data_IF_627461850673
#
_entry.id   IF_627461850673
#
_cell.length_a   1.000
_cell.length_b   1.000
_cell.length_c   1.000
_cell.angle_alpha   90.00
_cell.angle_beta   90.00
_cell.angle_gamma   90.00
#
_symmetry.space_group_name_H-M   'P 1'
#
loop_
_entity.id
_entity.type
_entity.pdbx_description
1 polymer ?
#
# COMPACT_ATOMS: atom_id res chain seq x y z
N UNK A 1 -5.29 10.95 17.79
CA UNK A 1 -4.32 9.80 18.04
C UNK A 1 -4.16 9.15 16.70
N UNK A 2 -5.33 8.80 16.46
CA UNK A 2 -5.00 7.59 14.73
C UNK A 2 -5.04 8.49 13.29
N UNK A 3 -4.98 9.96 13.34
CA UNK A 3 -4.49 10.51 12.02
C UNK A 3 -3.39 10.36 12.22
N UNK A 4 -2.20 10.01 13.15
CA UNK A 4 -0.65 10.53 13.43
C UNK A 4 -0.62 8.97 12.86
N UNK A 5 -1.32 7.96 13.36
CA UNK A 5 -0.58 6.84 13.08
C UNK A 5 -1.05 5.97 11.91
N UNK A 6 -2.31 6.81 10.87
CA UNK A 6 -1.89 6.69 9.29
C UNK A 6 -0.99 7.61 8.87
N UNK A 7 -0.15 8.62 9.41
CA UNK A 7 0.26 9.19 8.64
C UNK A 7 1.94 8.92 8.18
N UNK A 8 2.01 8.30 10.13
CA UNK A 8 3.40 7.43 9.79
C UNK A 8 3.17 6.18 8.72
N UNK A 9 2.04 5.13 8.30
CA UNK A 9 1.88 4.53 7.91
C UNK A 9 1.99 4.74 6.44
N UNK A 10 1.34 5.81 5.99
CA UNK A 10 1.41 6.28 4.58
C UNK A 10 3.49 7.00 4.67
N UNK A 11 4.06 7.30 5.52
CA UNK A 11 5.56 7.68 5.23
C UNK A 11 6.16 6.43 5.33
N UNK A 12 5.15 5.50 6.13
CA UNK A 12 6.54 3.86 5.97
C UNK A 12 6.30 3.51 4.60
N UNK A 13 4.83 3.00 3.67
CA UNK A 13 4.75 2.75 2.24
C UNK A 13 5.93 3.51 1.56
N UNK A 14 5.82 5.01 1.78
CA UNK A 14 6.71 5.53 0.80
C UNK A 14 7.93 5.44 0.86
N UNK A 15 8.78 5.31 2.73
CA UNK A 15 9.91 4.57 2.48
C UNK A 15 10.63 3.70 1.50
N UNK A 16 9.12 2.35 1.85
CA UNK A 16 9.92 0.99 1.79
C UNK A 16 9.57 1.28 -0.08
N UNK A 17 8.79 1.88 -0.41
CA UNK A 17 8.57 1.46 -1.90
C UNK A 17 9.79 2.53 -2.86
N UNK A 18 10.30 3.33 -2.03
CA UNK A 18 11.50 4.17 -2.41
C UNK A 18 12.80 3.12 -2.36
N UNK A 19 13.19 2.25 -0.99
CA UNK A 19 13.71 1.10 -0.84
C UNK A 19 13.57 0.00 -2.42
N UNK A 20 12.08 -0.52 -2.53
CA UNK A 20 12.30 -1.21 -3.09
C UNK A 20 12.50 -0.93 -4.82
N UNK A 21 12.37 0.36 -5.54
CA UNK A 21 12.52 0.63 -6.35
C UNK A 21 14.18 0.77 -6.65
N UNK A 22 14.82 1.22 -5.80
CA UNK A 22 16.19 1.41 -5.49
C UNK A 22 17.26 -0.08 -6.25
N UNK A 23 16.64 -1.11 -4.85
CA UNK A 23 16.80 -2.33 -4.99
C UNK A 23 16.59 -3.34 -6.24
N UNK A 24 15.39 -2.72 -7.41
CA UNK A 24 14.81 -3.13 -8.46
C UNK A 24 16.05 -2.86 -9.15
N UNK A 25 16.83 -1.31 -9.20
CA UNK A 25 17.67 -0.98 -10.19
C UNK A 25 18.80 -1.83 -10.09
N UNK A 26 19.53 -1.75 -8.26
CA UNK A 26 20.66 -2.67 -8.24
C UNK A 26 20.32 -4.16 -9.05
N UNK A 27 19.25 -5.29 -8.75
CA UNK A 27 19.31 -6.35 -8.91
C UNK A 27 18.95 -6.11 -10.23
N UNK A 28 18.45 -5.46 -11.38
CA UNK A 28 18.40 -5.44 -12.34
C UNK A 28 20.10 -5.08 -13.66
N UNK A 29 20.73 -4.01 -12.75
CA UNK A 29 22.00 -3.62 -12.84
C UNK A 29 23.15 -5.13 -13.03
N UNK A 30 22.99 -5.76 -11.71
CA UNK A 30 23.36 -7.05 -11.31
C UNK A 30 23.38 -7.84 -12.15
N UNK A 31 22.11 -8.37 -12.85
CA UNK A 31 21.21 -9.46 -13.67
C UNK A 31 22.35 -8.97 -14.92
N UNK A 32 21.97 -8.02 -15.07
CA UNK A 32 22.51 -7.62 -16.72
C UNK A 32 23.84 -7.49 -16.79
N UNK A 33 24.63 -7.20 -16.08
CA UNK A 33 26.27 -6.76 -16.39
C UNK A 33 27.23 -7.97 -15.24
N UNK A 34 26.58 -8.67 -14.12
CA UNK A 34 27.07 -9.13 -13.21
C UNK A 34 27.53 -11.05 -13.84
N UNK A 35 25.68 -11.36 -13.91
CA UNK A 35 25.61 -12.86 -13.97
C UNK A 35 25.52 -13.05 -15.29
N UNK A 36 25.86 -12.22 -16.26
CA UNK A 36 26.11 -12.09 -18.29
C UNK A 36 25.04 -13.07 -18.58
N UNK A 37 23.71 -13.35 -18.41
CA UNK A 37 22.41 -13.81 -18.63
C UNK A 37 22.60 -13.36 -19.96
N UNK A 38 23.31 -12.76 -20.78
CA UNK A 38 23.14 -12.14 -22.23
C UNK A 38 23.20 -13.73 -23.48
N UNK A 39 23.91 -14.91 -23.04
CA UNK A 39 23.95 -16.05 -23.91
C UNK A 39 22.52 -17.15 -23.59
N UNK A 40 21.07 -16.54 -22.76
CA UNK A 40 20.69 -17.08 -23.30
C UNK A 40 19.17 -16.76 -24.28
N UNK A 41 19.65 -15.26 -24.41
CA UNK A 41 18.32 -14.39 -25.26
C UNK A 41 18.64 -13.80 -26.78
N UNK A 42 19.74 -13.54 -26.80
CA UNK A 42 20.73 -12.63 -27.78
C UNK A 42 21.98 -14.00 -27.95
N UNK A 43 21.94 -14.43 -29.27
CA UNK A 43 23.13 -15.14 -29.36
C UNK A 43 24.31 -13.77 -30.40
N UNK A 44 23.79 -12.75 -29.88
CA UNK A 44 24.82 -11.66 -30.46
C UNK A 44 25.62 -10.73 -29.49
N UNK A 45 26.98 -11.17 -29.72
CA UNK A 45 27.62 -9.69 -29.04
C UNK A 45 28.08 -9.85 -27.62
N UNK A 46 29.31 -10.79 -27.34
CA UNK A 46 30.31 -10.16 -26.63
C UNK A 46 30.95 -8.61 -26.63
N UNK A 47 30.30 -8.33 -27.86
CA UNK A 47 30.89 -7.22 -27.76
C UNK A 47 29.98 -5.85 -28.25
N UNK A 48 28.55 -5.77 -27.90
CA UNK A 48 27.62 -4.98 -27.27
C UNK A 48 27.71 -4.63 -25.55
N UNK A 49 28.47 -5.93 -25.03
CA UNK A 49 28.88 -5.79 -23.38
C UNK A 49 30.00 -4.82 -23.19
N UNK A 50 30.67 -4.82 -23.67
CA UNK A 50 31.46 -3.94 -23.30
C UNK A 50 30.98 -2.16 -23.55
N UNK A 51 30.46 -1.95 -24.68
CA UNK A 51 30.02 -1.17 -25.28
C UNK A 51 29.01 0.44 -23.93
N UNK A 52 28.15 -1.07 -23.22
CA UNK A 52 27.41 -0.43 -22.56
C UNK A 52 27.36 -0.29 -21.13
N UNK A 53 28.76 -1.30 -20.97
CA UNK A 53 29.28 -1.53 -19.43
C UNK A 53 29.55 -0.27 -19.04
N UNK A 54 29.21 0.05 -17.96
CA UNK A 54 29.18 1.47 -16.78
C UNK A 54 29.54 0.97 -15.51
N UNK A 55 29.89 1.45 -14.50
CA UNK A 55 30.03 0.88 -13.16
C UNK A 55 28.55 1.70 -12.83
N UNK A 56 27.82 1.14 -11.72
CA UNK A 56 26.37 1.31 -11.02
C UNK A 56 26.42 2.40 -10.79
N UNK A 57 27.49 3.45 -10.01
CA UNK A 57 27.01 5.00 -10.48
C UNK A 57 26.67 5.49 -11.27
N UNK A 58 27.11 5.06 -12.13
CA UNK A 58 26.81 5.93 -13.29
C UNK A 58 25.51 5.83 -13.70
N UNK A 59 24.74 4.79 -13.35
CA UNK A 59 23.16 4.39 -13.50
C UNK A 59 22.08 4.76 -12.56
N UNK A 60 22.80 5.49 -11.51
CA UNK A 60 22.44 6.13 -10.41
C UNK A 60 21.45 7.58 -10.87
N UNK A 61 21.91 8.42 -11.53
CA UNK A 61 21.17 9.42 -12.02
C UNK A 61 19.82 8.90 -12.77
N UNK A 62 19.79 8.25 -13.72
CA UNK A 62 18.22 7.86 -13.74
C UNK A 62 17.85 6.83 -13.13
N UNK A 63 18.54 6.57 -12.59
CA UNK A 63 17.46 5.89 -11.25
C UNK A 63 16.95 6.40 -10.44
N UNK A 64 17.92 7.62 -9.75
CA UNK A 64 16.97 8.41 -9.23
C UNK A 64 15.88 9.19 -9.20
N UNK A 65 16.03 9.40 -10.98
CA UNK A 65 14.72 10.61 -11.86
C UNK A 65 13.80 9.19 -11.86
N UNK A 66 13.87 8.23 -12.51
CA UNK A 66 13.15 7.13 -12.65
C UNK A 66 11.81 6.71 -11.06
N UNK A 67 12.92 6.96 -9.43
CA UNK A 67 12.59 6.61 -8.24
C UNK A 67 11.29 7.76 -7.79
N UNK A 68 12.01 9.20 -8.42
CA UNK A 68 10.94 10.36 -7.91
C UNK A 68 9.39 10.47 -8.86
N UNK A 69 9.72 9.94 -10.26
CA UNK A 69 8.64 9.95 -11.14
C UNK A 69 8.05 8.92 -10.66
N UNK A 70 8.29 7.31 -10.56
CA UNK A 70 7.41 6.40 -9.85
C UNK A 70 6.75 6.75 -8.26
N UNK A 71 7.04 7.56 -7.74
CA UNK A 71 6.55 7.62 -6.24
C UNK A 71 5.42 8.85 -6.86
N UNK A 72 5.71 9.70 -7.73
CA UNK A 72 4.65 10.61 -7.64
C UNK A 72 3.70 9.83 -8.28
N UNK A 73 3.90 9.28 -9.49
CA UNK A 73 2.62 8.19 -10.05
C UNK A 73 1.93 7.55 -9.04
N UNK A 74 2.69 6.84 -7.72
CA UNK A 74 2.17 5.74 -6.60
C UNK A 74 1.19 6.78 -5.97
N UNK A 75 1.74 7.57 -5.72
CA UNK A 75 0.53 8.75 -4.98
C UNK A 75 -0.41 9.25 -6.15
N UNK A 76 -0.76 9.55 -7.22
CA UNK A 76 -1.46 9.55 -8.20
C UNK A 76 -2.69 8.92 -8.62
N UNK A 77 -1.81 7.16 -8.25
CA UNK A 77 -2.96 6.00 -8.43
C UNK A 77 -3.45 6.00 -7.03
N UNK A 78 -3.34 6.69 -5.70
CA UNK A 78 -3.62 6.51 -4.95
C UNK A 78 -3.55 5.35 -3.97
N UNK A 79 -2.42 4.65 -4.16
CA UNK A 79 -1.38 4.05 -3.51
C UNK A 79 -0.67 4.10 -1.94
N UNK A 80 -0.53 5.75 -1.95
CA UNK A 80 -0.61 5.81 -0.02
C UNK A 80 -1.99 6.10 0.65
N UNK A 81 -3.15 6.16 -0.35
CA UNK A 81 -4.40 6.22 0.67
C UNK A 81 -4.62 4.88 1.56
N UNK A 82 -5.23 5.28 2.98
CA UNK A 82 -5.37 4.49 3.92
C UNK A 82 -6.23 3.32 3.55
N UNK A 83 -6.31 1.82 3.43
CA UNK A 83 -6.83 0.93 2.63
C UNK A 83 -7.25 -0.04 3.51
N UNK A 84 -8.19 0.32 4.64
CA UNK A 84 -8.18 -0.93 5.43
C UNK A 84 -9.22 -1.53 4.99
N UNK A 85 -10.33 -1.58 4.01
CA UNK A 85 -11.15 -2.41 3.89
C UNK A 85 -11.14 -2.78 2.39
N UNK A 86 -10.40 -2.21 1.54
CA UNK A 86 -10.00 -2.73 0.16
C UNK A 86 -9.29 -3.59 0.00
N UNK A 87 -9.80 -4.49 -1.06
CA UNK A 87 -9.56 -5.50 -1.83
C UNK A 87 -7.79 -5.53 -2.40
N UNK A 88 -6.90 -6.35 -1.79
CA UNK A 88 -5.41 -6.20 -2.43
C UNK A 88 -5.48 -6.38 -4.13
N UNK A 89 -6.65 -6.40 -4.55
CA UNK A 89 -6.89 -6.88 -6.09
C UNK A 89 -6.56 -5.23 -6.50
N UNK A 90 -7.45 -4.51 -5.99
CA UNK A 90 -7.51 -2.78 -6.45
C UNK A 90 -5.84 -2.24 -6.37
N UNK A 91 -5.45 -2.43 -5.80
CA UNK A 91 -3.49 -1.82 -4.83
C UNK A 91 -3.10 -2.85 -6.18
N UNK A 92 -2.74 -3.74 -6.65
CA UNK A 92 -1.95 -4.39 -7.47
C UNK A 92 -2.27 -4.13 -8.79
N UNK A 93 -3.47 -3.85 -9.53
CA UNK A 93 -4.12 -3.62 -10.70
C UNK A 93 -3.58 -1.90 -10.45
N UNK A 94 -3.67 -1.03 -9.64
CA UNK A 94 -2.71 0.41 -9.58
C UNK A 94 -1.68 0.51 -9.69
N UNK A 95 -0.96 -0.59 -9.06
CA UNK A 95 0.55 -0.43 -8.82
C UNK A 95 1.27 -1.03 -10.41
N UNK A 96 0.68 -2.15 -11.08
CA UNK A 96 0.68 -2.51 -12.43
C UNK A 96 0.38 -1.14 -13.60
N UNK A 97 -0.60 -0.37 -13.91
CA UNK A 97 -0.83 0.52 -14.20
C UNK A 97 0.76 1.87 -14.00
N UNK A 98 0.73 2.22 -12.49
CA UNK A 98 1.84 2.71 -12.50
C UNK A 98 3.23 2.61 -13.02
N UNK A 99 3.44 1.24 -12.80
CA UNK A 99 4.78 0.64 -13.33
C UNK A 99 4.64 0.93 -15.11
N UNK A 100 3.71 0.56 -15.60
CA UNK A 100 3.15 0.64 -16.97
C UNK A 100 3.35 2.27 -17.75
N UNK A 101 2.37 2.71 -17.04
CA UNK A 101 3.15 3.95 -17.67
C UNK A 101 4.60 4.76 -17.04
N UNK A 102 4.83 4.39 -16.01
CA UNK A 102 6.37 4.47 -15.57
C UNK A 102 6.91 3.97 -17.10
N UNK A 103 7.20 2.75 -17.27
CA UNK A 103 7.98 2.01 -18.40
C UNK A 103 7.76 2.99 -19.84
N UNK A 104 6.81 3.04 -20.42
CA UNK A 104 5.76 4.01 -21.45
C UNK A 104 6.61 5.55 -21.58
N UNK A 105 6.47 5.78 -20.13
CA UNK A 105 7.26 7.26 -20.52
C UNK A 105 8.41 7.60 -20.42
N UNK A 106 9.14 6.76 -20.03
CA UNK A 106 10.72 6.44 -19.98
C UNK A 106 11.19 5.82 -20.99
N UNK A 107 10.78 4.87 -21.71
CA UNK A 107 10.89 4.72 -22.99
C UNK A 107 11.07 5.84 -24.06
N UNK A 108 9.92 6.27 -23.78
CA UNK A 108 9.42 7.96 -24.68
C UNK A 108 10.77 9.17 -24.51
N UNK A 109 10.87 8.80 -23.02
CA UNK A 109 12.34 10.00 -23.05
C UNK A 109 13.26 9.70 -23.68
N UNK A 110 13.94 8.16 -23.37
CA UNK A 110 15.18 7.73 -23.74
C UNK A 110 15.07 7.87 -25.16
N UNK A 111 13.98 8.08 -26.12
CA UNK A 111 13.59 7.17 -27.27
C UNK A 111 14.18 9.40 -28.21
N UNK A 112 12.70 10.09 -27.03
CA UNK A 112 12.81 11.86 -28.01
C UNK A 112 14.35 12.24 -27.53
N UNK A 113 15.07 12.00 -26.35
CA UNK A 113 15.62 12.64 -25.90
C UNK A 113 17.47 12.24 -26.44
N UNK A 114 17.15 10.95 -27.34
CA UNK A 114 18.70 10.27 -27.96
C UNK A 114 19.44 9.77 -27.16
N UNK A 115 19.15 9.42 -25.50
CA UNK A 115 19.98 9.01 -24.92
C UNK A 115 20.79 7.85 -25.35
N UNK A 116 21.76 7.93 -25.89
CA UNK A 116 23.02 7.26 -26.44
C UNK A 116 23.50 5.93 -25.14
N UNK A 117 23.79 5.09 -25.58
CA UNK A 117 24.56 3.87 -24.78
C UNK A 117 23.66 3.56 -23.41
N UNK A 118 22.12 3.40 -23.66
CA UNK A 118 21.18 3.16 -22.16
C UNK A 118 21.20 1.73 -22.72
N UNK A 119 21.16 0.67 -21.93
CA UNK A 119 20.84 -0.56 -22.36
C UNK A 119 19.49 -0.64 -22.22
N UNK A 120 18.36 -0.64 -23.12
CA UNK A 120 17.18 -1.33 -23.21
C UNK A 120 16.90 -2.50 -22.35
N UNK A 121 17.50 -3.67 -22.29
CA UNK A 121 17.20 -4.81 -21.27
C UNK A 121 17.62 -4.18 -19.70
N UNK A 122 18.23 -3.44 -19.63
CA UNK A 122 18.25 -2.89 -18.00
C UNK A 122 16.95 -2.75 -18.08
N UNK A 123 16.59 -1.77 -18.30
CA UNK A 123 14.69 -0.90 -18.16
C UNK A 123 14.03 -1.15 -18.24
N UNK A 124 14.17 -2.87 -18.80
CA UNK A 124 12.70 -3.76 -18.53
C UNK A 124 13.01 -4.84 -17.53
N UNK A 125 13.98 -4.57 -17.48
CA UNK A 125 14.34 -5.64 -16.07
C UNK A 125 14.19 -5.27 -14.53
N UNK A 126 14.24 -3.67 -15.18
CA UNK A 126 14.27 -2.80 -13.83
C UNK A 126 12.74 -2.68 -13.61
N UNK A 127 11.56 -2.55 -14.50
CA UNK A 127 10.36 -1.89 -13.98
C UNK A 127 9.88 -3.38 -13.50
N UNK A 128 10.14 -4.59 -14.16
CA UNK A 128 9.90 -5.81 -13.82
C UNK A 128 10.50 -6.42 -12.08
N UNK A 129 11.54 -6.04 -11.83
CA UNK A 129 11.49 -6.28 -10.47
C UNK A 129 11.06 -5.25 -9.51
N UNK A 130 10.87 -3.62 -10.20
CA UNK A 130 10.23 -3.38 -9.48
C UNK A 130 8.79 -3.60 -9.05
N UNK A 131 7.94 -3.51 -10.00
CA UNK A 131 6.98 -4.67 -9.85
C UNK A 131 6.39 -5.61 -8.59
N UNK A 132 7.56 -6.48 -8.96
CA UNK A 132 7.55 -7.84 -7.94
C UNK A 132 8.06 -6.81 -6.71
N UNK A 133 8.90 -6.21 -6.34
CA UNK A 133 9.30 -6.21 -5.00
C UNK A 133 8.22 -5.24 -4.49
N UNK A 134 7.40 -4.49 -5.35
CA UNK A 134 6.40 -3.41 -4.95
C UNK A 134 5.62 -4.45 -4.49
N UNK A 135 4.65 -5.46 -4.93
CA UNK A 135 3.97 -6.26 -4.65
C UNK A 135 4.29 -7.47 -3.31
N UNK A 136 5.62 -7.78 -3.29
CA UNK A 136 6.36 -8.21 -2.00
C UNK A 136 5.89 -7.19 -0.89
N UNK A 137 6.99 -6.20 -0.83
CA UNK A 137 6.26 -5.09 0.16
C UNK A 137 5.27 -4.73 1.02
N UNK A 138 4.10 -4.73 -0.48
CA UNK A 138 2.49 -4.78 0.26
C UNK A 138 2.14 -5.50 0.83
N UNK A 139 2.27 -7.20 0.01
CA UNK A 139 1.92 -8.12 0.81
C UNK A 139 2.61 -8.80 2.57
N UNK A 140 3.72 -8.01 2.60
CA UNK A 140 4.41 -7.73 4.00
C UNK A 140 4.08 -6.91 4.65
N UNK A 141 3.44 -6.05 4.79
CA UNK A 141 3.20 -4.62 5.14
C UNK A 141 1.48 -5.22 5.89
N UNK A 142 0.72 -5.45 4.53
CA UNK A 142 -0.20 -6.17 4.88
C UNK A 142 -0.60 -7.73 6.38
N UNK A 143 0.41 -8.53 5.98
CA UNK A 143 0.68 -9.46 6.56
C UNK A 143 0.90 -9.04 8.47
N UNK A 144 1.85 -8.04 8.16
CA UNK A 144 2.30 -7.50 9.42
C UNK A 144 1.28 -7.00 10.39
N UNK A 145 0.34 -6.19 9.20
CA UNK A 145 -0.96 -5.21 9.67
C UNK A 145 -1.89 -6.08 10.64
N UNK A 146 -2.36 -7.23 9.86
CA UNK A 146 -2.87 -7.74 9.92
C UNK A 146 -3.20 -9.20 11.52
N UNK A 147 -1.90 -9.47 11.38
CA UNK A 147 -1.19 -10.00 12.67
C UNK A 147 -1.05 -8.95 14.12
N UNK A 148 -0.91 -7.54 13.70
CA UNK A 148 -0.73 -6.56 15.04
C UNK A 148 -2.02 -6.41 15.34
N UNK A 149 -3.15 -6.31 14.50
CA UNK A 149 -4.82 -6.17 14.64
C UNK A 149 -4.86 -7.12 15.84
N UNK A 150 -4.78 -8.57 14.65
CA UNK A 150 -5.31 -9.70 15.78
C UNK A 150 -4.53 -9.38 17.27
N UNK A 151 -3.11 -8.84 17.67
CA UNK A 151 -2.69 -8.88 18.89
C UNK A 151 -3.46 -7.91 19.37
N UNK A 152 -4.61 -6.76 19.33
CA UNK A 152 -5.05 -5.92 20.03
C UNK A 152 -4.26 -4.37 19.49
N UNK A 153 -3.29 -4.27 18.82
CA UNK A 153 -2.45 -2.90 18.27
C UNK A 153 -3.29 -2.83 17.01
N UNK A 154 -3.52 -1.56 16.51
CA UNK A 154 -4.00 -0.62 15.88
C UNK A 154 -5.29 -0.81 15.73
N UNK A 155 -5.86 -0.89 16.54
CA UNK A 155 -7.75 -1.01 16.89
C UNK A 155 -8.19 0.50 16.90
N UNK A 156 -9.13 0.54 16.18
CA UNK A 156 -10.27 1.41 15.64
C UNK A 156 -10.99 1.14 16.79
N UNK A 157 -11.46 2.36 17.61
CA UNK A 157 -12.99 2.41 18.74
C UNK A 157 -13.85 2.77 17.95
N UNK A 158 -15.16 2.09 17.46
CA UNK A 158 -16.00 2.43 17.08
C UNK A 158 -17.73 2.18 17.71
N UNK A 159 -18.60 3.27 17.67
CA UNK A 159 -19.34 3.36 18.62
C UNK A 159 -21.08 3.25 17.27
N UNK A 160 -22.00 2.52 17.22
CA UNK A 160 -23.25 2.76 16.40
C UNK A 160 -23.82 3.55 16.95
N UNK A 161 -24.56 4.37 15.76
CA UNK A 161 -25.86 5.06 16.22
C UNK A 161 -27.17 4.25 15.23
N UNK A 162 -28.10 4.08 16.43
CA UNK A 162 -28.86 2.95 16.26
C UNK A 162 -28.96 1.44 15.46
N UNK A 163 -29.67 0.59 16.13
CA UNK A 163 -30.01 -0.75 15.82
C UNK A 163 -30.60 -1.31 14.64
N UNK A 164 -30.19 -1.14 13.92
CA UNK A 164 -31.14 -1.77 12.55
C UNK A 164 -30.54 -3.03 12.19
N UNK A 165 -30.87 -3.88 11.17
CA UNK A 165 -30.60 -5.23 10.25
C UNK A 165 -29.24 -5.13 9.90
N UNK A 166 -29.68 -4.09 9.46
CA UNK A 166 -27.63 -3.67 9.04
C UNK A 166 -26.28 -3.59 10.01
N UNK A 167 -27.05 -3.03 11.21
CA UNK A 167 -26.04 -2.75 12.58
C UNK A 167 -25.90 -4.13 12.55
N UNK A 168 -26.54 -4.64 12.88
CA UNK A 168 -26.31 -6.26 13.44
C UNK A 168 -25.35 -7.01 12.32
N UNK A 169 -25.83 -7.24 10.75
CA UNK A 169 -24.72 -7.75 9.74
C UNK A 169 -23.80 -7.02 10.09
N UNK A 170 -23.38 -5.70 10.16
CA UNK A 170 -21.88 -5.05 10.11
C UNK A 170 -20.97 -5.59 11.37
N UNK A 171 -22.22 -5.91 12.64
CA UNK A 171 -21.36 -5.83 13.82
C UNK A 171 -20.80 -7.49 14.01
N UNK A 172 -21.78 -8.48 13.16
CA UNK A 172 -21.20 -10.11 13.14
C UNK A 172 -19.97 -9.81 12.29
N UNK A 173 -20.09 -9.44 10.82
CA UNK A 173 -19.11 -9.16 10.07
C UNK A 173 -17.58 -9.00 10.65
N UNK A 174 -17.85 -7.88 11.57
CA UNK A 174 -17.06 -7.23 12.65
C UNK A 174 -16.15 -8.38 13.32
N UNK A 175 -16.97 -9.06 14.03
CA UNK A 175 -16.54 -9.84 15.03
C UNK A 175 -16.34 -11.15 14.23
N UNK A 176 -16.26 -11.51 12.96
CA UNK A 176 -16.00 -12.66 12.15
C UNK A 176 -14.72 -12.15 11.55
N UNK A 177 -13.98 -11.06 11.49
CA UNK A 177 -13.07 -10.75 10.98
C UNK A 177 -12.13 -9.57 12.06
N UNK A 178 -11.49 -10.68 13.15
CA UNK A 178 -10.90 -9.44 14.13
C UNK A 178 -9.62 -9.05 13.55
N UNK A 179 -9.09 -9.16 12.10
CA UNK A 179 -7.57 -8.24 11.63
C UNK A 179 -7.96 -7.19 10.64
N UNK A 180 -9.74 -6.92 10.94
CA UNK A 180 -9.82 -5.27 10.66
C UNK A 180 -9.54 -4.26 11.81
N UNK A 181 -9.57 -4.82 12.75
CA UNK A 181 -8.68 -4.02 13.92
C UNK A 181 -10.01 -3.13 14.71
N UNK A 182 -11.37 -3.78 14.66
CA UNK A 182 -12.11 -2.55 15.35
C UNK A 182 -12.52 -3.55 16.16
N UNK A 183 -12.77 -2.09 17.33
CA UNK A 183 -13.46 -2.54 18.39
C UNK A 183 -14.54 -2.11 19.04
N UNK A 184 -16.09 -2.32 18.86
CA UNK A 184 -16.97 -1.92 18.89
C UNK A 184 -17.56 -1.62 20.54
N UNK A 185 -17.64 -0.61 20.75
CA UNK A 185 -17.62 -0.06 22.55
C UNK A 185 -18.86 -0.37 22.87
N UNK A 186 -19.80 -0.18 22.12
CA UNK A 186 -21.40 0.58 21.94
C UNK A 186 -22.39 0.43 21.03
N UNK A 187 -23.81 0.50 21.70
CA UNK A 187 -24.99 1.30 20.99
C UNK A 187 -25.54 2.51 21.30
N UNK A 188 -25.35 3.44 20.77
CA UNK A 188 -26.54 4.82 21.08
C UNK A 188 -28.05 4.63 20.08
N UNK A 189 -29.20 4.22 20.65
CA UNK A 189 -30.76 3.95 20.29
C UNK A 189 -31.12 5.08 20.95
N UNK A 190 -32.39 5.70 20.71
CA UNK A 190 -33.82 6.27 21.47
C UNK A 190 -34.65 5.10 21.45
N UNK A 191 -34.71 3.80 20.28
CA UNK A 191 -35.99 3.11 20.07
C UNK A 191 -36.14 1.36 21.14
N UNK A 192 -34.39 1.29 21.32
CA UNK A 192 -34.23 -0.21 21.92
C UNK A 192 -34.06 0.03 23.54
N UNK A 193 -34.66 -1.20 24.37
CA UNK A 193 -34.62 -1.01 25.62
C UNK A 193 -32.83 -0.96 26.09
N UNK A 194 -33.15 -0.47 27.57
CA UNK A 194 -31.82 0.34 27.93
C UNK A 194 -30.56 -1.29 28.06
N UNK A 195 -31.29 -2.12 28.55
CA UNK A 195 -30.59 -3.96 28.74
C UNK A 195 -30.45 -4.64 27.55
N UNK A 196 -30.80 -3.56 26.34
CA UNK A 196 -30.56 -4.22 24.80
C UNK A 196 -29.24 -4.61 25.08
N UNK A 197 -28.43 -5.87 24.54
CA UNK A 197 -27.63 -6.41 23.99
C UNK A 197 -27.45 -7.32 23.05
N UNK A 198 -26.68 -7.43 21.71
CA UNK A 198 -26.64 -7.79 20.68
C UNK A 198 -24.80 -8.36 20.76
N UNK A 199 -24.44 -9.76 20.94
CA UNK A 199 -23.29 -10.50 20.48
C UNK A 199 -22.05 -9.47 21.63
N UNK A 200 -22.77 -9.24 22.98
CA UNK A 200 -21.92 -8.62 23.94
C UNK A 200 -21.39 -7.34 23.94
N UNK A 201 -22.49 -6.89 23.16
CA UNK A 201 -22.00 -5.21 23.02
C UNK A 201 -23.66 -4.51 23.21
N UNK A 202 -23.45 -3.97 24.08
CA UNK A 202 -24.39 -3.13 25.12
C UNK A 202 -24.78 -1.68 24.36
N UNK A 203 -26.11 -1.51 24.40
CA UNK A 203 -26.76 -0.07 24.57
C UNK A 203 -25.95 0.89 25.98
N UNK A 204 -24.96 1.72 25.46
CA UNK A 204 -24.65 3.05 26.21
C UNK A 204 -25.16 4.52 26.52
N UNK A 205 -26.35 4.24 25.88
CA UNK A 205 -27.02 5.67 25.83
C UNK A 205 -28.16 5.89 24.69
N UNK A 206 -28.75 7.18 24.58
CA UNK A 206 -29.61 7.30 23.60
C UNK A 206 -28.84 8.43 23.21
N UNK A 207 -29.54 9.01 22.00
CA UNK A 207 -28.61 9.48 20.95
C UNK A 207 -28.28 11.24 21.31
N UNK A 208 -29.18 11.68 22.65
CA UNK A 208 -28.86 12.80 23.64
C UNK A 208 -26.96 12.61 24.40
N UNK A 209 -26.98 11.45 25.01
CA UNK A 209 -26.06 11.44 25.11
C UNK A 209 -24.40 11.32 24.83
N UNK A 210 -24.76 10.93 22.77
CA UNK A 210 -23.82 11.05 22.25
C UNK A 210 -22.72 12.26 22.52
N UNK A 211 -23.01 12.80 22.48
CA UNK A 211 -22.27 14.48 22.28
C UNK A 211 -21.32 14.89 23.49
N UNK A 212 -21.85 14.44 24.87
CA UNK A 212 -20.87 14.17 26.18
C UNK A 212 -20.13 12.74 25.88
N UNK A 213 -20.05 11.61 25.18
CA UNK A 213 -19.79 10.60 25.46
C UNK A 213 -18.79 10.95 24.48
N UNK A 214 -18.21 11.71 23.00
CA UNK A 214 -17.63 11.72 22.25
C UNK A 214 -16.47 12.99 22.62
N UNK A 215 -17.09 13.69 23.63
CA UNK A 215 -15.95 14.55 24.37
C UNK A 215 -15.25 13.89 25.62
N UNK A 216 -15.60 12.36 26.35
CA UNK A 216 -14.84 11.95 26.82
C UNK A 216 -13.91 11.14 26.48
N UNK A 217 -14.66 10.45 25.28
CA UNK A 217 -13.91 8.92 25.27
C UNK A 217 -13.50 9.27 23.80
N UNK A 218 -12.26 8.56 23.37
CA UNK A 218 -11.10 8.51 22.44
C UNK A 218 -11.58 7.75 21.59
N UNK A 219 -12.72 7.65 20.58
CA UNK A 219 -13.27 7.12 19.37
C UNK A 219 -12.64 7.86 18.10
N UNK A 220 -12.71 6.67 17.06
CA UNK A 220 -12.22 6.79 16.10
C UNK A 220 -13.05 7.09 15.06
N UNK A 221 -14.09 6.71 14.97
CA UNK A 221 -15.40 6.01 13.89
C UNK A 221 -16.79 6.29 14.60
N UNK A 222 -17.62 6.42 14.07
CA UNK A 222 -19.37 6.52 14.49
C UNK A 222 -19.74 5.96 13.40
N UNK A 223 -20.33 4.73 13.31
CA UNK A 223 -21.56 4.18 12.01
C UNK A 223 -22.64 4.80 12.62
N UNK A 224 -23.18 5.26 11.39
CA UNK A 224 -24.91 5.48 11.42
C UNK A 224 -25.50 4.32 10.45
N UNK A 225 -26.77 3.83 11.24
CA UNK A 225 -27.70 2.50 10.53
C UNK A 225 -28.89 3.22 10.88
#
# INVERSE_FOLDING_TARGET
MIKQNQTYLNRLHVVMDAICIYLAGYVAYYIRFKLNIHGFWLNKEIFEYNRYYKEFYQYQQPLITSLIFLLLLYSFFGLYTPKRYQRGSKELVNLMKANLIGLGVSAFVITVFQIQNFPRSLYLLFYFFNFIFGVFSRYLIRKVLKVNRKKGRNIKHTVFIGFSTSAAAYIDRIKANPQWGLKVHGIFDDLVSDNFEYRGIKKIGTLKDLAAYLEKSSLDEVAIT
#
